data_IF_653463097004
#
_entry.id   IF_653463097004
#
_cell.length_a   1.000
_cell.length_b   1.000
_cell.length_c   1.000
_cell.angle_alpha   90.00
_cell.angle_beta   90.00
_cell.angle_gamma   90.00
#
_symmetry.space_group_name_H-M   'P 1'
#
loop_
_entity.id
_entity.type
_entity.pdbx_description
1 polymer ?
#
# COMPACT_ATOMS: atom_id res chain seq x y z
N UNK A 1 12.27 21.95 39.65
CA UNK A 1 13.15 21.95 38.89
C UNK A 1 13.39 20.36 38.24
N UNK A 2 13.80 19.07 38.90
CA UNK A 2 13.60 18.31 38.31
C UNK A 2 12.37 17.36 37.34
N UNK A 3 11.03 18.39 38.04
CA UNK A 3 9.71 17.51 36.85
C UNK A 3 9.46 17.76 35.60
N UNK A 4 9.90 19.70 35.66
CA UNK A 4 10.07 20.23 34.42
C UNK A 4 10.62 20.10 33.25
N UNK A 5 11.88 19.04 33.62
CA UNK A 5 12.92 18.61 32.13
C UNK A 5 12.53 17.09 31.98
N UNK A 6 11.91 16.39 32.78
CA UNK A 6 11.03 15.29 32.56
C UNK A 6 9.84 15.25 31.80
N UNK A 7 8.70 16.43 31.91
CA UNK A 7 7.58 16.93 31.69
C UNK A 7 7.94 17.58 30.06
N UNK A 8 9.35 18.01 30.02
CA UNK A 8 9.63 18.53 28.60
C UNK A 8 10.36 16.86 27.88
N UNK A 9 10.95 16.29 28.01
CA UNK A 9 11.14 15.46 27.42
C UNK A 9 10.24 14.33 26.98
N UNK A 10 9.28 13.81 28.01
CA UNK A 10 8.22 13.47 27.60
C UNK A 10 7.18 14.47 26.08
N UNK A 11 6.85 15.48 26.26
CA UNK A 11 6.32 16.36 25.29
C UNK A 11 7.46 15.90 23.84
N UNK A 12 8.41 15.84 24.21
CA UNK A 12 9.22 15.79 22.42
C UNK A 12 8.89 14.56 21.95
N UNK A 13 9.47 13.38 23.21
CA UNK A 13 9.11 12.09 22.42
C UNK A 13 7.64 11.56 22.02
N UNK A 14 6.26 12.71 22.66
CA UNK A 14 5.32 12.25 22.03
C UNK A 14 4.69 13.03 20.34
N UNK A 15 6.03 14.12 20.71
CA UNK A 15 5.99 14.88 19.16
C UNK A 15 6.35 13.89 18.31
N UNK A 16 7.70 13.29 18.40
CA UNK A 16 8.23 12.28 17.74
C UNK A 16 7.25 11.24 17.11
N UNK A 17 6.72 10.89 18.17
CA UNK A 17 5.68 9.49 17.60
C UNK A 17 4.74 10.06 16.53
N UNK A 18 3.86 11.09 17.07
CA UNK A 18 3.44 11.97 16.03
C UNK A 18 3.25 12.41 14.77
N UNK A 19 4.65 12.99 14.60
CA UNK A 19 5.46 12.99 13.20
C UNK A 19 5.44 11.39 12.58
N UNK A 20 5.55 10.87 13.55
CA UNK A 20 6.05 9.26 12.69
C UNK A 20 4.48 8.57 11.79
N UNK A 21 4.01 8.63 13.04
CA UNK A 21 2.40 8.16 12.50
C UNK A 21 1.84 9.37 11.14
N UNK A 22 1.84 10.49 11.32
CA UNK A 22 1.53 11.68 10.39
C UNK A 22 2.14 11.09 8.94
N UNK A 23 3.74 10.47 8.79
CA UNK A 23 4.26 10.05 8.11
C UNK A 23 3.42 9.02 7.35
N UNK A 24 3.74 7.50 8.03
CA UNK A 24 2.98 6.48 8.00
C UNK A 24 1.30 6.63 7.70
N UNK A 25 0.93 7.53 7.77
CA UNK A 25 -0.69 7.67 7.31
C UNK A 25 -0.74 8.26 6.13
N UNK A 26 0.88 9.54 5.35
CA UNK A 26 0.42 9.87 4.36
C UNK A 26 1.01 8.64 3.17
N UNK A 27 2.22 7.45 3.92
CA UNK A 27 2.42 6.38 3.41
C UNK A 27 1.49 5.77 2.51
N UNK A 28 0.55 5.53 3.90
CA UNK A 28 -0.64 4.32 3.23
C UNK A 28 -1.93 4.74 2.57
N UNK A 29 -1.83 6.17 2.33
CA UNK A 29 -2.69 7.11 1.00
C UNK A 29 -2.19 6.96 -0.23
N UNK A 30 -0.70 7.15 -0.57
CA UNK A 30 -0.17 7.05 -1.86
C UNK A 30 0.22 5.30 -1.77
N UNK A 31 0.04 4.43 -1.20
CA UNK A 31 0.00 2.80 -1.20
C UNK A 31 -1.56 2.48 -1.57
N UNK A 32 -2.62 3.29 -1.04
CA UNK A 32 -4.24 2.83 -1.68
C UNK A 32 -4.02 3.63 -2.98
N UNK A 33 -3.53 4.77 -3.24
CA UNK A 33 -3.81 5.27 -4.41
C UNK A 33 -2.76 4.67 -5.83
N UNK A 34 -1.60 4.11 -5.58
CA UNK A 34 -0.97 2.86 -6.26
C UNK A 34 -1.76 1.55 -6.12
N UNK A 35 -2.81 1.24 -5.28
CA UNK A 35 -3.88 -0.19 -5.77
C UNK A 35 -5.05 0.46 -6.60
N UNK A 36 -5.28 1.28 -6.63
CA UNK A 36 -6.77 1.90 -7.52
C UNK A 36 -6.19 2.22 -8.90
N UNK A 37 -4.61 2.35 -9.23
CA UNK A 37 -4.20 2.78 -10.22
C UNK A 37 -3.53 1.28 -10.77
N UNK A 38 -3.49 0.41 -10.04
CA UNK A 38 -3.26 -0.54 -10.60
C UNK A 38 -4.67 -1.21 -11.21
N UNK A 39 -5.46 -1.07 -10.34
CA UNK A 39 -6.69 -1.79 -10.31
C UNK A 39 -7.22 -1.36 -12.15
N UNK A 40 -6.83 0.30 -12.21
CA UNK A 40 -7.99 0.90 -13.51
C UNK A 40 -7.09 0.25 -14.90
N UNK A 41 -5.92 0.19 -14.84
CA UNK A 41 -4.79 -0.47 -15.47
C UNK A 41 -5.22 -2.03 -15.72
N UNK A 42 -5.50 -2.49 -15.10
CA UNK A 42 -6.37 -4.26 -15.00
C UNK A 42 -7.15 -4.08 -15.79
N UNK A 43 -8.69 -3.33 -15.43
CA UNK A 43 -9.61 -3.19 -16.59
C UNK A 43 -9.38 -2.93 -17.32
N UNK A 44 -8.51 -2.04 -17.54
CA UNK A 44 -8.31 -1.49 -19.05
C UNK A 44 -7.71 -2.34 -19.97
N UNK A 45 -6.52 -3.41 -19.66
CA UNK A 45 -6.18 -4.18 -20.40
C UNK A 45 -6.86 -5.59 -20.18
N UNK A 46 -7.72 -5.66 -19.50
CA UNK A 46 -9.38 -7.10 -19.86
C UNK A 46 -10.37 -6.19 -20.44
N UNK A 47 -10.24 -5.31 -21.07
CA UNK A 47 -11.54 -4.64 -22.00
C UNK A 47 -10.58 -4.41 -23.33
N UNK A 48 -9.58 -4.50 -23.34
CA UNK A 48 -8.97 -4.33 -24.34
C UNK A 48 -9.06 -6.20 -25.02
N UNK A 49 -8.59 -7.07 -24.10
CA UNK A 49 -8.62 -8.10 -24.85
C UNK A 49 -10.14 -8.94 -25.04
N UNK A 50 -11.31 -7.87 -24.63
CA UNK A 50 -12.47 -8.57 -24.99
C UNK A 50 -12.65 -8.43 -26.08
N UNK A 51 -12.18 -6.96 -26.58
CA UNK A 51 -12.60 -6.57 -27.45
C UNK A 51 -11.58 -7.21 -28.41
N UNK A 52 -10.70 -7.23 -28.90
CA UNK A 52 -9.78 -7.35 -30.35
C UNK A 52 -9.43 -9.38 -30.42
N UNK A 53 -9.65 -9.86 -28.82
CA UNK A 53 -8.90 -11.33 -29.20
C UNK A 53 -10.05 -12.52 -29.88
N UNK A 54 -11.33 -12.09 -30.22
CA UNK A 54 -12.45 -12.79 -30.85
C UNK A 54 -11.72 -12.42 -32.65
N UNK A 55 -10.82 -12.23 -32.89
CA UNK A 55 -10.38 -12.28 -34.24
C UNK A 55 -8.66 -13.51 -34.23
N UNK A 56 -8.50 -13.34 -33.27
CA UNK A 56 -6.97 -13.65 -33.02
C UNK A 56 -6.86 -15.40 -32.84
N UNK A 57 -6.37 -16.53 -33.65
CA UNK A 57 -6.45 -17.40 -33.78
C UNK A 57 -4.55 -17.96 -33.88
N UNK A 58 -4.74 -19.56 -33.22
CA UNK A 58 -3.12 -19.98 -33.52
C UNK A 58 -2.54 -19.62 -32.63
N UNK A 59 -0.79 -19.44 -32.20
CA UNK A 59 0.16 -19.33 -32.11
C UNK A 59 0.23 -17.73 -31.37
N UNK A 60 -0.25 -17.08 -32.08
CA UNK A 60 -0.06 -15.26 -31.50
C UNK A 60 -1.19 -15.55 -30.63
N UNK A 61 -2.43 -15.82 -31.16
CA UNK A 61 -3.41 -16.01 -29.74
C UNK A 61 -2.61 -16.52 -28.25
N UNK A 62 -2.21 -17.70 -28.60
CA UNK A 62 -1.68 -18.57 -27.23
C UNK A 62 -0.71 -17.91 -26.66
N UNK A 63 0.03 -17.24 -27.46
CA UNK A 63 1.24 -16.63 -26.88
C UNK A 63 0.90 -15.31 -25.89
N UNK A 64 -0.23 -14.44 -26.76
CA UNK A 64 -1.00 -13.32 -25.78
C UNK A 64 -1.88 -14.06 -24.35
N UNK A 65 -2.51 -14.84 -24.74
CA UNK A 65 -3.26 -15.26 -23.68
C UNK A 65 -2.03 -16.04 -22.03
N UNK A 66 -1.06 -16.78 -23.00
CA UNK A 66 0.36 -16.85 -21.93
C UNK A 66 0.50 -15.43 -21.27
N UNK A 67 0.36 -14.43 -21.96
CA UNK A 67 1.34 -12.77 -21.33
C UNK A 67 -0.13 -12.18 -20.87
N UNK A 68 -1.04 -12.65 -20.68
CA UNK A 68 -2.38 -11.93 -19.69
C UNK A 68 -2.19 -13.25 -18.69
N UNK A 69 -2.02 -14.20 -18.26
CA UNK A 69 -1.92 -14.86 -16.78
C UNK A 69 -0.63 -14.74 -16.56
N UNK A 70 0.64 -14.24 -17.01
CA UNK A 70 1.99 -13.94 -16.59
C UNK A 70 1.42 -12.35 -15.84
N UNK A 71 0.70 -11.77 -16.46
CA UNK A 71 0.25 -10.53 -16.15
C UNK A 71 -0.07 -10.39 -14.24
N UNK A 72 -1.41 -11.37 -14.60
CA UNK A 72 -2.40 -11.50 -13.66
C UNK A 72 -1.92 -11.90 -12.64
N UNK A 73 -0.85 -13.12 -12.99
CA UNK A 73 0.08 -13.15 -11.32
C UNK A 73 1.12 -12.51 -11.03
N UNK A 74 1.55 -11.26 -12.20
CA UNK A 74 2.50 -10.13 -11.83
C UNK A 74 1.46 -9.18 -10.75
N UNK A 75 0.35 -8.92 -11.49
CA UNK A 75 -0.70 -7.70 -10.68
C UNK A 75 -1.29 -8.92 -9.60
N UNK A 76 -1.57 -9.69 -9.33
CA UNK A 76 -2.00 -10.34 -7.90
C UNK A 76 -0.37 -10.49 -6.60
N UNK A 77 0.75 -10.28 -7.24
CA UNK A 77 1.75 -10.40 -6.35
C UNK A 77 2.23 -8.94 -6.00
N UNK A 78 1.75 -8.39 -6.67
CA UNK A 78 2.22 -7.02 -6.30
C UNK A 78 0.98 -6.42 -5.01
N UNK A 79 -0.36 -6.73 -5.52
CA UNK A 79 -1.37 -6.46 -4.79
C UNK A 79 -0.87 -7.11 -3.13
N UNK A 80 -0.82 -7.99 -3.16
CA UNK A 80 -0.29 -9.17 -1.71
C UNK A 80 0.96 -8.19 -1.11
N UNK A 81 1.70 -7.97 -1.91
CA UNK A 81 2.93 -6.68 -1.10
C UNK A 81 1.80 -5.84 -1.04
N UNK A 82 1.39 -4.61 -1.48
CA UNK A 82 0.68 -3.62 -1.21
C UNK A 82 0.25 -3.69 0.36
N UNK A 83 -0.88 -4.79 -0.03
CA UNK A 83 -2.14 -4.89 1.29
C UNK A 83 -1.15 -5.70 2.61
N UNK A 84 0.25 -6.64 2.62
CA UNK A 84 0.98 -6.66 3.71
C UNK A 84 1.59 -5.08 4.23
N UNK A 85 2.00 -4.79 3.54
CA UNK A 85 2.57 -2.90 3.79
C UNK A 85 1.52 -2.02 4.42
N UNK A 86 0.45 -2.09 3.47
CA UNK A 86 -1.15 -1.48 4.19
C UNK A 86 -1.28 -2.10 5.89
N UNK A 87 -1.39 -3.17 5.73
CA UNK A 87 -1.23 -3.98 7.40
C UNK A 87 -0.06 -3.27 8.30
N UNK A 88 1.35 -3.87 7.93
CA UNK A 88 2.28 -3.49 8.98
C UNK A 88 2.14 -1.62 8.92
N UNK A 89 1.77 -0.99 7.93
CA UNK A 89 1.95 0.34 8.26
C UNK A 89 0.90 1.13 9.71
N UNK A 90 -0.40 0.15 9.31
CA UNK A 90 -1.71 0.18 10.08
C UNK A 90 -1.19 -0.32 11.53
N UNK A 91 -0.65 -1.51 11.88
CA UNK A 91 0.11 -2.02 13.05
C UNK A 91 0.85 -1.08 13.46
N UNK A 92 2.09 -0.43 12.90
CA UNK A 92 2.63 0.12 13.57
C UNK A 92 2.37 1.77 13.82
N UNK A 93 1.62 2.21 13.41
CA UNK A 93 0.59 3.46 14.01
C UNK A 93 0.03 3.33 15.32
N UNK A 94 -0.89 2.35 15.17
CA UNK A 94 -1.27 1.88 16.64
C UNK A 94 -0.20 1.90 17.88
N UNK A 95 0.67 1.09 17.39
CA UNK A 95 2.10 0.85 18.26
C UNK A 95 2.15 2.01 18.68
N UNK A 96 2.86 3.26 17.85
CA UNK A 96 2.98 4.36 17.96
C UNK A 96 2.33 5.24 18.45
N UNK A 97 0.60 4.80 18.50
CA UNK A 97 -0.38 5.60 18.96
C UNK A 97 -0.50 5.45 20.59
N UNK A 98 -0.18 4.46 20.93
CA UNK A 98 -0.07 4.04 22.83
C UNK A 98 1.27 4.37 23.29
N UNK A 99 2.03 4.38 22.54
CA UNK A 99 3.19 4.77 22.90
C UNK A 99 3.33 5.98 23.28
N UNK A 100 2.54 6.89 22.65
CA UNK A 100 2.21 8.72 22.96
C UNK A 100 1.45 8.26 23.70
N UNK A 101 0.43 7.51 24.37
CA UNK A 101 -0.44 8.07 25.83
C UNK A 101 0.14 7.22 26.50
N UNK A 102 0.77 6.66 26.61
CA UNK A 102 1.90 6.33 27.49
C UNK A 102 2.62 7.53 28.16
N UNK A 103 3.31 8.53 27.97
CA UNK A 103 4.00 9.56 27.61
C UNK A 103 2.75 10.69 28.40
N UNK A 104 1.60 10.64 28.30
CA UNK A 104 0.63 11.84 28.94
C UNK A 104 1.18 11.31 30.63
#
# INVERSE_FOLDING_TARGET
MIDDGIALERKIKRKIYQEDIHSLQLYVKDVNAAIDELRQESSSILKAHQTYINGWRGQAREMYDALLDDLDRAESRVYDKLRTIKEQADEEIERLQLKAEELI
#
